data_IF_737321555931
#
_entry.id   IF_737321555931
#
_cell.length_a   1.000
_cell.length_b   1.000
_cell.length_c   1.000
_cell.angle_alpha   90.00
_cell.angle_beta   90.00
_cell.angle_gamma   90.00
#
_symmetry.space_group_name_H-M   'P 1'
#
loop_
_entity.id
_entity.type
_entity.pdbx_description
1 polymer ?
#
# COMPACT_ATOMS: atom_id res chain seq x y z
N UNK A 1 17.64 10.46 26.66
CA UNK A 1 16.77 9.57 27.35
C UNK A 1 16.51 8.24 26.58
N UNK A 2 17.43 7.11 27.08
CA UNK A 2 17.38 5.78 26.22
C UNK A 2 16.28 4.69 26.51
N UNK A 3 15.87 4.79 25.76
CA UNK A 3 14.25 4.08 25.24
C UNK A 3 14.79 2.54 25.52
N UNK A 4 15.70 1.61 25.45
CA UNK A 4 15.80 0.41 25.39
C UNK A 4 16.21 0.23 26.78
N UNK A 5 15.28 0.56 27.92
CA UNK A 5 15.29 0.13 29.42
C UNK A 5 13.60 -0.19 29.67
N UNK A 6 12.90 -0.25 28.50
CA UNK A 6 10.88 -0.93 29.40
C UNK A 6 10.63 -1.71 28.54
N UNK A 7 10.23 -3.05 28.69
CA UNK A 7 9.32 -4.03 27.93
C UNK A 7 9.11 -4.73 29.59
N UNK A 8 7.62 -4.47 29.74
CA UNK A 8 6.86 -5.57 30.61
C UNK A 8 5.27 -4.87 30.59
N UNK A 9 4.27 -5.32 30.41
CA UNK A 9 4.41 -6.98 30.11
C UNK A 9 2.49 -7.38 30.03
N UNK A 10 2.19 -8.37 29.52
CA UNK A 10 0.73 -8.95 29.72
C UNK A 10 -0.01 -8.86 28.85
N UNK A 11 -0.39 -9.86 27.85
CA UNK A 11 -1.60 -10.64 27.25
C UNK A 11 -2.81 -10.98 28.42
N UNK A 12 -3.96 -10.62 28.56
CA UNK A 12 -5.06 -11.39 28.81
C UNK A 12 -6.27 -11.88 28.04
N UNK A 13 -6.64 -13.17 27.31
CA UNK A 13 -7.15 -13.90 26.43
C UNK A 13 -8.84 -13.94 26.84
N UNK A 14 -9.16 -14.36 25.27
CA UNK A 14 -10.59 -14.87 25.32
C UNK A 14 -11.80 -14.03 25.27
N UNK A 15 -12.85 -14.37 24.53
CA UNK A 15 -13.71 -15.16 24.02
C UNK A 15 -14.70 -14.71 22.99
N UNK A 16 -14.65 -15.77 22.59
CA UNK A 16 -16.21 -15.25 21.32
C UNK A 16 -16.73 -16.77 20.90
N UNK A 17 -18.19 -16.82 21.31
CA UNK A 17 -19.37 -17.86 21.55
C UNK A 17 -19.37 -18.48 19.85
N UNK A 18 -19.63 -19.79 20.14
CA UNK A 18 -20.63 -20.98 19.58
C UNK A 18 -21.75 -21.40 19.41
N UNK A 19 -22.47 -20.92 18.43
CA UNK A 19 -24.05 -21.44 17.78
C UNK A 19 -24.29 -22.19 16.55
N UNK A 20 -23.99 -23.39 16.06
CA UNK A 20 -25.30 -24.53 15.37
C UNK A 20 -25.75 -23.48 14.39
N UNK A 21 -26.56 -23.90 13.19
CA UNK A 21 -26.96 -25.35 13.26
C UNK A 21 -27.36 -25.41 11.63
N UNK A 22 -26.94 -27.09 11.26
CA UNK A 22 -27.56 -28.09 10.24
C UNK A 22 -27.91 -27.70 8.56
N UNK A 23 -26.52 -28.82 7.94
CA UNK A 23 -27.13 -29.79 6.93
C UNK A 23 -27.76 -29.22 5.40
N UNK A 24 -27.10 -29.73 4.44
CA UNK A 24 -27.65 -30.40 3.31
C UNK A 24 -26.46 -31.42 2.60
N UNK A 25 -26.94 -32.01 1.97
CA UNK A 25 -26.21 -33.27 1.38
C UNK A 25 -25.62 -33.56 0.07
N UNK A 26 -24.81 -34.08 -0.29
CA UNK A 26 -23.75 -34.68 -1.52
C UNK A 26 -24.58 -34.92 -2.78
N UNK A 27 -25.22 -34.39 -3.92
CA UNK A 27 -25.44 -34.88 -4.86
C UNK A 27 -24.19 -35.13 -6.04
N UNK A 28 -24.14 -36.28 -6.84
CA UNK A 28 -23.36 -36.40 -7.85
C UNK A 28 -23.62 -35.96 -8.73
N UNK A 29 -23.22 -35.68 -9.99
CA UNK A 29 -22.90 -35.51 -11.71
C UNK A 29 -21.78 -35.11 -11.66
N UNK A 30 -20.67 -35.87 -12.84
CA UNK A 30 -21.39 -36.82 -13.62
C UNK A 30 -21.31 -35.95 -14.64
N UNK A 31 -20.03 -36.06 -15.58
CA UNK A 31 -20.19 -35.60 -16.93
C UNK A 31 -18.47 -34.62 -17.62
N UNK A 32 -18.34 -35.56 -18.85
CA UNK A 32 -17.57 -34.96 -19.41
C UNK A 32 -15.99 -35.77 -19.84
N UNK A 33 -15.76 -36.43 -20.42
CA UNK A 33 -15.69 -36.19 -21.63
C UNK A 33 -14.32 -36.14 -22.59
N UNK A 34 -13.60 -37.01 -22.99
CA UNK A 34 -12.54 -37.19 -23.43
C UNK A 34 -12.39 -36.81 -24.94
N UNK A 35 -11.88 -35.82 -25.26
CA UNK A 35 -11.63 -35.92 -26.92
C UNK A 35 -10.68 -34.50 -27.56
N UNK A 36 -10.25 -34.16 -28.02
CA UNK A 36 -9.81 -33.39 -28.99
C UNK A 36 -8.63 -33.05 -28.63
N UNK A 37 -7.49 -33.14 -30.07
CA UNK A 37 -6.47 -32.54 -30.98
C UNK A 37 -5.30 -32.09 -31.05
N UNK A 38 -4.29 -32.73 -31.00
CA UNK A 38 -3.14 -32.15 -31.48
C UNK A 38 -2.80 -31.28 -32.25
N UNK A 39 -1.92 -30.31 -32.12
CA UNK A 39 -1.48 -29.07 -32.52
C UNK A 39 -0.91 -28.18 -32.03
N UNK A 40 0.26 -28.02 -32.54
CA UNK A 40 1.50 -27.11 -32.52
C UNK A 40 2.46 -27.01 -31.29
N UNK A 41 3.78 -27.46 -31.81
CA UNK A 41 5.03 -27.00 -31.24
C UNK A 41 5.13 -25.83 -31.42
N UNK A 42 5.24 -24.33 -30.99
CA UNK A 42 5.94 -23.39 -31.01
C UNK A 42 6.18 -22.52 -29.35
N UNK A 43 7.75 -22.92 -29.45
CA UNK A 43 8.60 -22.53 -28.16
C UNK A 43 8.57 -21.09 -28.25
N UNK A 44 8.94 -20.36 -27.17
CA UNK A 44 9.24 -19.09 -26.75
C UNK A 44 8.35 -18.21 -26.46
N UNK A 45 8.55 -17.81 -25.42
CA UNK A 45 8.33 -16.63 -24.64
C UNK A 45 7.56 -16.87 -23.22
N UNK A 46 7.39 -17.27 -21.98
CA UNK A 46 7.23 -17.30 -20.77
C UNK A 46 6.46 -16.20 -20.48
N UNK A 47 4.63 -15.81 -20.45
CA UNK A 47 3.82 -15.40 -19.88
C UNK A 47 3.78 -16.65 -18.64
N UNK A 48 4.91 -15.78 -17.82
CA UNK A 48 5.23 -16.22 -16.56
C UNK A 48 3.53 -15.76 -15.64
N UNK A 49 2.91 -17.09 -15.35
CA UNK A 49 1.35 -16.60 -14.59
C UNK A 49 1.42 -15.29 -13.30
N UNK A 50 0.53 -14.87 -13.89
CA UNK A 50 0.09 -13.74 -13.46
C UNK A 50 -0.57 -14.24 -11.90
N UNK A 51 0.70 -14.69 -10.67
CA UNK A 51 0.41 -15.02 -9.69
C UNK A 51 -0.45 -14.09 -8.77
N UNK A 52 -1.49 -14.77 -8.35
CA UNK A 52 -2.04 -13.99 -7.32
C UNK A 52 -1.11 -13.46 -5.86
N UNK A 53 -0.61 -11.85 -6.50
CA UNK A 53 0.57 -10.97 -5.53
C UNK A 53 -0.63 -10.46 -4.47
N UNK A 54 -0.89 -10.93 -3.24
CA UNK A 54 -1.30 -10.34 -2.19
C UNK A 54 -0.68 -9.25 -2.07
N UNK A 55 -1.15 -7.55 -2.22
CA UNK A 55 -0.52 -6.79 -1.74
C UNK A 55 0.19 -6.81 0.19
N UNK A 56 -0.50 -7.62 0.45
CA UNK A 56 0.07 -7.69 2.14
C UNK A 56 1.44 -8.50 2.02
N UNK A 57 0.84 -9.58 1.35
CA UNK A 57 2.65 -10.61 1.21
C UNK A 57 3.87 -9.85 0.64
N UNK A 58 3.52 -8.42 -0.37
CA UNK A 58 4.40 -7.83 -0.78
C UNK A 58 4.79 -6.86 0.12
N UNK A 59 4.29 -6.44 1.59
CA UNK A 59 4.71 -5.53 2.04
C UNK A 59 5.23 -6.36 3.15
N UNK A 60 4.75 -7.30 3.63
CA UNK A 60 5.46 -8.05 4.41
C UNK A 60 7.11 -8.63 4.06
N UNK A 61 7.54 -9.17 2.79
CA UNK A 61 8.31 -9.67 1.83
C UNK A 61 9.10 -8.43 2.20
N UNK A 62 8.70 -7.27 1.62
CA UNK A 62 9.40 -5.61 1.75
C UNK A 62 9.91 -5.44 2.97
N UNK A 63 9.80 -5.70 4.13
CA UNK A 63 9.78 -5.55 5.41
C UNK A 63 10.86 -6.28 5.78
N UNK A 64 10.97 -7.69 5.50
CA UNK A 64 11.55 -9.00 6.14
C UNK A 64 12.94 -8.06 5.17
N UNK A 65 13.07 -7.98 3.92
CA UNK A 65 14.11 -7.88 3.26
C UNK A 65 15.10 -6.31 3.83
N UNK A 66 14.45 -5.56 3.78
CA UNK A 66 14.65 -4.46 4.77
C UNK A 66 15.20 -4.69 6.50
N UNK A 67 14.55 -5.38 6.96
CA UNK A 67 15.30 -6.04 8.57
C UNK A 67 16.79 -6.34 8.15
N UNK A 68 16.58 -7.33 7.48
CA UNK A 68 18.04 -8.33 6.84
C UNK A 68 18.66 -7.55 6.41
N UNK A 69 18.81 -6.31 5.57
CA UNK A 69 19.50 -5.33 5.12
C UNK A 69 19.85 -4.52 6.00
N UNK A 70 19.36 -3.91 6.83
CA UNK A 70 19.67 -3.26 7.94
C UNK A 70 20.11 -3.65 8.83
N UNK A 71 20.73 -5.04 9.33
CA UNK A 71 21.03 -6.19 10.07
C UNK A 71 21.18 -5.62 11.41
N UNK A 72 18.73 -6.06 11.63
CA UNK A 72 18.32 -4.85 12.67
C UNK A 72 18.49 -6.32 13.83
N UNK A 73 18.62 -6.17 14.94
CA UNK A 73 18.36 -7.11 15.88
C UNK A 73 16.52 -6.87 16.19
N UNK A 74 16.17 -7.87 16.67
CA UNK A 74 14.63 -8.73 16.55
C UNK A 74 14.24 -7.18 17.75
N UNK A 75 14.90 -6.89 18.63
CA UNK A 75 14.36 -6.03 19.86
C UNK A 75 14.76 -4.51 19.03
N UNK A 76 16.03 -4.25 18.13
CA UNK A 76 15.82 -3.10 17.09
C UNK A 76 14.57 -2.68 16.01
N UNK A 77 14.22 -3.83 15.72
CA UNK A 77 13.24 -3.97 14.91
C UNK A 77 12.10 -3.58 15.16
N UNK A 78 11.25 -4.07 16.59
CA UNK A 78 10.38 -4.03 16.98
C UNK A 78 10.34 -2.70 17.09
N UNK A 79 10.66 -1.67 17.15
CA UNK A 79 11.16 -0.43 16.94
C UNK A 79 11.19 0.58 15.92
N UNK A 80 12.11 -0.17 15.00
CA UNK A 80 12.92 0.83 13.67
C UNK A 80 11.54 0.46 12.67
N UNK A 81 10.55 -0.80 12.71
CA UNK A 81 9.89 -1.37 12.21
C UNK A 81 7.98 -0.41 11.83
N UNK A 82 7.68 0.14 12.84
CA UNK A 82 6.63 1.25 13.18
C UNK A 82 7.02 2.33 12.15
N UNK A 83 8.17 2.30 12.68
CA UNK A 83 8.52 4.16 12.26
C UNK A 83 8.54 4.23 10.63
N UNK A 84 9.56 2.93 10.23
CA UNK A 84 9.54 2.56 8.68
C UNK A 84 8.58 2.20 7.80
N UNK A 85 7.49 1.74 8.29
CA UNK A 85 6.24 0.99 8.07
C UNK A 85 5.53 3.18 7.92
N UNK A 86 5.61 4.12 8.52
CA UNK A 86 4.90 5.21 8.69
C UNK A 86 5.71 5.92 7.62
N UNK A 87 6.89 6.14 7.46
CA UNK A 87 7.45 6.87 6.27
C UNK A 87 6.98 6.10 5.14
N UNK A 88 7.02 4.89 4.75
CA UNK A 88 6.81 4.17 4.04
C UNK A 88 5.15 4.79 3.51
N UNK A 89 4.10 4.59 4.25
CA UNK A 89 3.03 5.36 3.92
C UNK A 89 2.75 6.74 3.85
N UNK A 90 3.64 7.38 4.24
CA UNK A 90 3.42 8.92 4.06
C UNK A 90 4.31 9.43 2.79
N UNK A 91 5.13 8.42 2.43
CA UNK A 91 5.42 8.71 0.92
C UNK A 91 4.77 8.11 -0.01
N UNK A 92 4.13 7.26 0.38
CA UNK A 92 2.85 6.62 -0.44
C UNK A 92 1.97 7.85 -0.74
N UNK A 93 1.34 8.23 0.23
CA UNK A 93 0.39 9.57 0.34
C UNK A 93 0.93 10.77 -0.03
N UNK A 94 2.09 10.97 -0.22
CA UNK A 94 2.21 11.98 -0.89
C UNK A 94 2.71 12.02 -2.25
N UNK A 95 2.55 10.68 -3.34
CA UNK A 95 2.50 10.46 -4.14
C UNK A 95 0.93 10.25 -4.83
N UNK A 96 0.40 10.82 -4.45
CA UNK A 96 -1.30 11.00 -4.56
C UNK A 96 -1.42 9.30 -4.42
N UNK A 97 -0.84 8.08 -3.82
CA UNK A 97 -0.87 7.09 -4.27
C UNK A 97 -1.90 6.44 -2.81
N UNK A 98 -2.94 7.12 -2.34
CA UNK A 98 -3.95 7.23 -1.36
C UNK A 98 -4.88 6.20 -1.78
N UNK A 99 -4.37 5.09 -1.68
CA UNK A 99 -5.03 3.81 -1.97
C UNK A 99 -4.53 2.57 -1.18
N UNK A 100 -4.60 2.06 -0.08
CA UNK A 100 -4.62 1.13 1.26
C UNK A 100 -6.34 0.40 1.25
N UNK A 101 -6.38 -0.80 1.02
CA UNK A 101 -5.81 -2.44 0.78
C UNK A 101 -6.40 -3.38 0.43
N UNK A 102 -5.16 -3.60 -0.38
CA UNK A 102 -5.80 -5.25 -1.11
C UNK A 102 -6.49 -4.90 -2.41
N UNK A 103 -5.40 -5.06 -3.48
CA UNK A 103 -6.07 -5.18 -4.91
C UNK A 103 -6.96 -4.68 -5.87
N UNK A 104 -6.37 -4.00 -6.68
CA UNK A 104 -6.97 -4.19 -8.02
C UNK A 104 -6.46 -3.01 -8.56
N UNK A 105 -5.79 -3.69 -10.16
CA UNK A 105 -4.75 -3.14 -10.70
C UNK A 105 -4.69 -1.68 -11.20
N UNK A 106 -3.74 -0.89 -10.71
CA UNK A 106 -2.97 0.14 -11.91
C UNK A 106 -1.67 0.40 -11.47
N UNK A 107 -1.08 -0.76 -12.12
CA UNK A 107 0.48 -0.09 -12.30
C UNK A 107 0.42 1.46 -13.21
N UNK A 108 1.37 2.09 -12.94
CA UNK A 108 1.81 3.30 -13.79
C UNK A 108 1.36 3.61 -14.96
N UNK A 109 1.28 3.97 -15.59
CA UNK A 109 1.49 4.89 -17.08
C UNK A 109 -0.09 5.82 -17.41
N UNK A 110 0.31 6.82 -17.73
CA UNK A 110 -0.39 7.67 -18.86
C UNK A 110 -1.25 6.93 -19.81
N UNK A 111 -2.37 7.32 -20.13
CA UNK A 111 -2.78 7.24 -21.54
C UNK A 111 -4.25 7.28 -21.22
N UNK A 112 -4.98 8.36 -22.13
CA UNK A 112 -6.25 8.78 -21.64
C UNK A 112 -7.62 7.72 -21.97
N UNK A 113 -8.59 7.99 -21.80
CA UNK A 113 -9.82 6.85 -22.50
C UNK A 113 -10.89 7.21 -21.46
N UNK A 114 -11.99 7.48 -22.02
CA UNK A 114 -13.49 7.53 -21.12
C UNK A 114 -13.82 6.40 -20.41
N UNK A 115 -14.50 6.31 -19.80
CA UNK A 115 -15.14 4.99 -19.13
C UNK A 115 -15.62 4.90 -17.42
N UNK A 116 -16.81 5.07 -17.46
CA UNK A 116 -16.89 4.90 -16.07
C UNK A 116 -16.97 3.57 -15.46
N UNK A 117 -16.11 3.61 -14.44
CA UNK A 117 -15.99 1.83 -13.66
C UNK A 117 -14.75 2.13 -12.57
N UNK A 118 -15.21 2.14 -11.38
CA UNK A 118 -14.92 1.66 -10.19
C UNK A 118 -13.11 2.45 -9.81
N UNK A 119 -12.61 3.05 -10.01
CA UNK A 119 -10.99 3.29 -9.82
C UNK A 119 -11.19 3.51 -8.43
N UNK A 120 -11.25 2.58 -7.04
CA UNK A 120 -10.73 2.81 -5.97
C UNK A 120 -10.40 4.52 -5.68
N UNK A 121 -11.68 4.81 -4.64
CA UNK A 121 -11.56 6.31 -4.71
C UNK A 121 -10.56 6.66 -3.69
N UNK A 122 -9.70 7.84 -3.95
CA UNK A 122 -8.70 8.56 -3.16
C UNK A 122 -8.88 8.82 -1.85
N UNK A 123 -8.32 8.06 -0.89
CA UNK A 123 -8.75 7.89 0.38
C UNK A 123 -7.90 9.42 1.46
N UNK A 124 -6.75 9.57 0.87
CA UNK A 124 -5.97 10.55 1.20
C UNK A 124 -6.26 11.90 1.23
N UNK A 125 -5.89 13.02 1.76
CA UNK A 125 -6.18 14.61 1.88
C UNK A 125 -5.90 14.76 0.44
N UNK A 126 -4.51 14.57 0.53
CA UNK A 126 -3.72 15.00 -1.02
C UNK A 126 -4.52 14.18 -2.28
N UNK A 127 -4.90 13.33 -2.01
CA UNK A 127 -5.24 12.30 -3.24
C UNK A 127 -6.95 12.60 -3.60
N UNK A 128 -7.89 13.28 -2.78
CA UNK A 128 -9.07 13.61 -2.56
C UNK A 128 -9.05 15.07 -3.49
N UNK A 129 -7.97 15.94 -2.70
CA UNK A 129 -7.68 17.27 -3.17
C UNK A 129 -7.37 17.36 -4.80
N UNK A 130 -6.43 16.43 -5.28
CA UNK A 130 -6.07 16.21 -6.97
C UNK A 130 -7.31 15.71 -7.39
N UNK A 131 -7.98 14.45 -7.09
CA UNK A 131 -9.16 14.74 -7.67
C UNK A 131 -10.26 15.39 -7.63
N UNK A 132 -10.31 16.49 -6.71
CA UNK A 132 -11.39 17.24 -6.63
C UNK A 132 -11.04 19.11 -7.59
N UNK A 133 -10.18 19.07 -8.16
CA UNK A 133 -9.50 20.11 -8.79
C UNK A 133 -9.15 19.23 -9.76
N UNK A 134 -8.90 18.31 -10.29
CA UNK A 134 -9.46 18.12 -11.75
C UNK A 134 -10.36 17.37 -12.02
N UNK A 135 -11.46 16.75 -11.22
CA UNK A 135 -12.81 17.25 -11.57
C UNK A 135 -13.70 18.27 -11.86
N UNK A 136 -12.93 19.47 -11.11
CA UNK A 136 -13.37 21.10 -11.87
C UNK A 136 -13.04 21.36 -12.75
N UNK A 137 -11.83 21.27 -13.34
CA UNK A 137 -10.97 21.20 -14.82
C UNK A 137 -11.65 20.59 -15.92
N UNK A 138 -12.59 19.63 -15.58
CA UNK A 138 -13.12 18.30 -16.52
C UNK A 138 -14.79 18.89 -16.35
N UNK A 139 -15.16 19.72 -15.09
CA UNK A 139 -16.29 20.50 -15.75
C UNK A 139 -16.74 21.32 -16.40
N UNK A 140 -17.34 21.79 -17.13
CA UNK A 140 -17.86 23.09 -18.12
C UNK A 140 -18.62 23.74 -16.88
N UNK A 141 -18.02 24.90 -17.19
CA UNK A 141 -18.51 26.18 -16.29
C UNK A 141 -18.18 26.13 -14.64
N UNK A 142 -17.30 25.68 -14.92
CA UNK A 142 -17.07 25.50 -13.03
C UNK A 142 -15.81 27.24 -12.83
N UNK A 143 -16.17 27.73 -12.11
CA UNK A 143 -15.90 29.26 -11.88
C UNK A 143 -14.78 29.42 -11.72
N UNK A 144 -13.48 30.86 -12.11
CA UNK A 144 -12.45 30.61 -11.46
C UNK A 144 -12.30 30.68 -10.16
N UNK A 145 -12.95 31.04 -9.20
CA UNK A 145 -13.18 31.21 -7.60
C UNK A 145 -12.94 29.56 -7.32
N UNK A 146 -14.34 29.15 -8.01
CA UNK A 146 -13.81 27.55 -7.24
C UNK A 146 -12.69 26.51 -7.28
N UNK A 147 -11.95 26.34 -8.70
CA UNK A 147 -11.18 26.14 -9.08
C UNK A 147 -9.75 26.51 -8.40
N UNK A 148 -9.66 28.23 -7.79
CA UNK A 148 -8.86 28.52 -6.93
C UNK A 148 -9.45 28.30 -5.84
N UNK A 149 -10.04 27.89 -5.19
CA UNK A 149 -10.37 27.50 -4.00
C UNK A 149 -10.05 25.73 -4.08
N UNK A 150 -10.19 24.56 -4.95
CA UNK A 150 -9.86 23.36 -5.12
C UNK A 150 -8.14 23.79 -5.20
N UNK A 151 -7.57 24.11 -6.02
CA UNK A 151 -6.12 24.25 -5.94
C UNK A 151 -5.17 25.03 -4.55
N UNK A 152 -5.99 26.33 -3.71
CA UNK A 152 -5.60 26.19 -2.21
C UNK A 152 -5.72 24.98 -1.49
N UNK A 153 -6.62 23.96 -1.64
CA UNK A 153 -7.03 22.83 -0.88
C UNK A 153 -5.82 21.96 -1.23
N UNK A 154 -5.60 22.05 -2.91
CA UNK A 154 -4.28 20.55 -3.02
C UNK A 154 -3.18 20.97 -2.49
N UNK A 155 -2.60 22.33 -2.54
CA UNK A 155 -1.36 22.76 -2.03
C UNK A 155 -1.66 22.47 -0.14
N UNK A 156 -2.49 22.75 0.22
CA UNK A 156 -2.40 22.64 1.72
C UNK A 156 -2.44 21.48 2.21
N UNK A 157 -3.13 20.40 1.29
CA UNK A 157 -2.73 18.74 1.40
C UNK A 157 -1.57 18.41 1.09
N UNK A 158 -0.67 18.70 0.49
CA UNK A 158 0.70 18.75 0.00
C UNK A 158 1.36 19.18 0.76
N UNK A 159 1.64 20.60 1.22
CA UNK A 159 2.11 21.05 2.49
C UNK A 159 2.03 19.91 3.54
N UNK A 160 0.56 19.46 4.24
CA UNK A 160 0.65 18.91 5.52
C UNK A 160 0.99 17.26 5.01
N UNK A 161 1.14 16.74 3.98
CA UNK A 161 1.62 15.53 3.60
C UNK A 161 3.16 15.69 3.96
N UNK A 162 3.90 16.44 2.86
CA UNK A 162 5.35 16.81 3.01
C UNK A 162 5.65 16.91 4.85
N UNK A 163 5.00 17.65 5.68
CA UNK A 163 5.39 18.11 6.93
C UNK A 163 5.39 16.63 7.86
N UNK A 164 4.33 15.73 7.48
CA UNK A 164 3.98 14.48 8.41
C UNK A 164 5.13 13.40 7.29
N UNK A 165 5.56 13.02 6.22
CA UNK A 165 6.78 12.51 5.77
C UNK A 165 8.01 12.96 6.25
N UNK A 166 8.56 14.45 7.03
CA UNK A 166 9.37 14.95 7.42
C UNK A 166 9.41 14.52 9.06
N UNK A 167 7.83 14.70 9.62
CA UNK A 167 8.14 14.12 11.35
C UNK A 167 8.47 13.09 11.13
N UNK A 168 7.72 11.78 10.31
CA UNK A 168 8.31 10.74 10.21
C UNK A 168 9.73 10.39 10.40
N UNK A 169 10.47 10.60 9.10
CA UNK A 169 11.66 10.44 8.79
C UNK A 169 12.51 11.08 9.97
N UNK A 170 12.36 11.79 10.79
CA UNK A 170 12.88 12.29 12.09
C UNK A 170 12.59 11.45 12.56
N UNK A 171 11.70 11.02 13.33
CA UNK A 171 11.25 9.90 14.02
C UNK A 171 12.07 9.01 14.04
N UNK A 172 11.88 8.29 12.64
CA UNK A 172 12.93 6.94 12.08
C UNK A 172 14.50 7.63 12.59
N UNK A 173 14.82 8.47 12.09
CA UNK A 173 16.22 8.93 12.21
C UNK A 173 16.99 8.42 13.68
N UNK A 174 16.22 8.99 14.85
CA UNK A 174 16.24 8.66 15.97
C UNK A 174 16.54 7.62 16.37
N UNK A 175 16.16 6.65 15.80
CA UNK A 175 16.37 5.09 16.57
C UNK A 175 17.16 4.15 15.37
N UNK A 176 17.87 4.84 14.83
CA UNK A 176 18.77 4.13 13.48
C UNK A 176 20.09 4.15 14.14
N UNK A 177 21.02 3.47 13.97
CA UNK A 177 22.62 3.53 13.41
C UNK A 177 22.68 4.57 12.43
N UNK A 178 24.35 5.12 12.49
CA UNK A 178 24.47 5.57 11.04
C UNK A 178 24.54 4.74 9.96
N UNK A 179 24.97 3.37 10.14
CA UNK A 179 24.77 2.29 9.07
C UNK A 179 23.35 1.82 8.66
N UNK A 180 22.50 2.20 9.56
CA UNK A 180 20.81 1.27 8.85
C UNK A 180 20.46 3.28 8.04
N UNK A 181 20.84 4.05 8.43
CA UNK A 181 20.64 5.18 7.93
C UNK A 181 20.75 5.49 6.75
N UNK A 182 22.22 5.14 6.56
CA UNK A 182 23.25 5.07 5.21
C UNK A 182 22.24 4.25 4.51
N UNK A 183 21.79 3.00 4.96
CA UNK A 183 21.38 1.83 4.17
C UNK A 183 19.99 2.69 3.32
N UNK A 184 19.23 2.87 4.63
CA UNK A 184 17.74 3.29 4.16
C UNK A 184 17.84 5.09 3.24
N UNK A 185 18.73 5.48 2.75
CA UNK A 185 18.93 6.70 2.23
C UNK A 185 19.10 6.30 0.85
N UNK A 186 20.57 4.84 1.09
CA UNK A 186 20.22 4.39 -0.55
C UNK A 186 19.42 3.61 -0.89
N UNK A 187 18.18 2.95 -0.50
CA UNK A 187 17.08 2.21 -0.59
C UNK A 187 16.07 3.43 -1.14
N UNK A 188 16.41 4.92 -0.84
CA UNK A 188 15.53 5.80 -1.22
C UNK A 188 14.05 6.08 -0.08
N UNK A 189 14.20 5.24 0.68
CA UNK A 189 13.31 5.47 1.87
C UNK A 189 13.74 6.56 2.93
N UNK A 190 14.77 7.09 2.92
CA UNK A 190 15.12 8.07 3.54
C UNK A 190 16.06 9.37 2.60
N UNK A 191 16.40 10.59 3.07
CA UNK A 191 17.38 11.64 2.35
C UNK A 191 17.84 12.31 3.62
#
# INVERSE_FOLDING_TARGET
MNWRATLAGVMLATAATASFTLAQAPAGGGGGGQGGGAGGQGAGGGGGGRGNFDPAQMQTRMMERLKEDLKATDDEWKVIEPKLAKVMTDQRDLRGGGGGRGGRGQGGGGGGGGGGGNQPEPTTELGIALRDLRTALEAEGTSADDIGKKLSNLRAAREKATANLETSRKALKEVLTARQEAQLVLNGALE
#
